data_IF_778129365979
#
_entry.id   IF_778129365979
#
_cell.length_a   1.000
_cell.length_b   1.000
_cell.length_c   1.000
_cell.angle_alpha   90.00
_cell.angle_beta   90.00
_cell.angle_gamma   90.00
#
_symmetry.space_group_name_H-M   'P 1'
#
loop_
_entity.id
_entity.type
_entity.pdbx_description
1 polymer ?
#
# COMPACT_ATOMS: atom_id res chain seq x y z
N UNK A 1 -48.00 35.03 13.90
CA UNK A 1 -48.50 34.07 15.60
C UNK A 1 -47.74 33.30 15.58
N UNK A 2 -46.63 33.20 17.01
CA UNK A 2 -45.57 32.40 17.79
C UNK A 2 -46.72 31.09 18.15
N UNK A 3 -46.22 29.50 18.08
CA UNK A 3 -45.96 28.94 19.00
C UNK A 3 -44.56 28.50 18.74
N UNK A 4 -42.88 27.99 19.65
CA UNK A 4 -42.68 28.49 21.20
C UNK A 4 -43.00 27.39 21.56
N UNK A 5 -42.16 25.90 21.57
CA UNK A 5 -41.69 25.19 22.95
C UNK A 5 -40.74 24.28 22.49
N UNK A 6 -39.10 24.26 23.21
CA UNK A 6 -38.79 23.77 24.39
C UNK A 6 -38.58 22.25 23.85
N UNK A 7 -37.87 21.91 24.66
CA UNK A 7 -36.40 21.93 24.48
C UNK A 7 -35.58 20.18 24.73
N UNK A 8 -34.74 19.48 24.54
CA UNK A 8 -33.72 18.85 25.69
C UNK A 8 -32.57 18.80 24.97
N UNK A 9 -31.60 19.37 25.55
CA UNK A 9 -30.09 18.89 24.86
C UNK A 9 -29.62 17.69 25.69
N UNK A 10 -28.93 16.47 24.24
CA UNK A 10 -28.36 15.56 24.99
C UNK A 10 -27.21 15.59 24.37
N UNK A 11 -26.18 16.56 24.26
CA UNK A 11 -24.94 16.30 24.11
C UNK A 11 -23.95 15.44 24.45
N UNK A 12 -24.44 13.80 24.12
CA UNK A 12 -22.90 12.94 24.39
C UNK A 12 -21.68 13.23 23.52
N UNK A 13 -20.81 14.33 24.10
CA UNK A 13 -19.46 14.24 23.28
C UNK A 13 -18.97 13.10 23.67
N UNK A 14 -18.96 12.20 23.32
CA UNK A 14 -18.09 10.73 23.10
C UNK A 14 -16.55 11.62 22.39
N UNK A 15 -15.81 12.06 23.50
CA UNK A 15 -14.26 12.62 22.77
C UNK A 15 -14.01 11.12 22.40
N UNK A 16 -13.69 10.39 21.99
CA UNK A 16 -12.42 9.10 21.36
C UNK A 16 -11.36 10.04 20.72
N UNK A 17 -10.45 10.34 21.59
CA UNK A 17 -9.54 10.58 21.46
C UNK A 17 -8.10 9.80 20.55
N UNK A 18 -8.24 9.33 19.51
CA UNK A 18 -7.87 8.95 18.57
C UNK A 18 -6.50 9.58 18.99
N UNK A 19 -5.66 9.28 19.61
CA UNK A 19 -4.05 9.30 19.63
C UNK A 19 -3.34 8.72 18.13
N UNK A 20 -3.46 9.63 17.60
CA UNK A 20 -2.57 9.74 16.13
C UNK A 20 -1.28 9.49 17.08
N UNK A 21 -0.36 8.70 16.60
CA UNK A 21 0.59 8.40 16.93
C UNK A 21 1.56 9.18 15.27
N UNK A 22 1.70 10.43 15.93
CA UNK A 22 2.36 11.29 15.43
C UNK A 22 4.48 10.51 15.27
N UNK A 23 4.59 10.50 14.01
CA UNK A 23 5.68 10.15 13.32
C UNK A 23 6.91 9.97 14.47
N UNK A 24 7.27 8.67 14.94
CA UNK A 24 8.45 8.50 14.99
C UNK A 24 9.77 8.78 14.66
N UNK A 25 10.84 9.76 14.49
CA UNK A 25 11.43 10.04 13.80
C UNK A 25 12.50 8.47 12.90
N UNK A 26 13.43 9.26 11.82
CA UNK A 26 13.99 7.87 10.57
C UNK A 26 14.68 7.16 11.68
N UNK A 27 14.46 6.31 11.89
CA UNK A 27 15.56 5.10 12.74
C UNK A 27 16.32 4.58 11.73
N UNK A 28 17.40 4.85 12.07
CA UNK A 28 18.57 4.46 11.04
C UNK A 28 18.49 3.07 10.85
N UNK A 29 18.61 1.99 9.71
CA UNK A 29 18.02 0.45 9.48
C UNK A 29 19.10 0.11 10.87
N UNK A 30 18.57 -0.67 12.08
CA UNK A 30 19.04 -1.32 13.03
C UNK A 30 19.73 -2.60 12.04
N UNK A 31 21.07 -3.27 12.29
CA UNK A 31 21.73 -4.56 11.78
C UNK A 31 20.57 -5.73 12.44
N UNK A 32 19.26 -6.19 11.56
CA UNK A 32 18.33 -7.05 11.95
C UNK A 32 17.08 -6.61 12.38
N UNK A 33 17.24 -6.00 11.27
CA UNK A 33 15.72 -5.08 10.97
C UNK A 33 14.12 -6.11 11.19
N UNK A 34 13.54 -5.53 12.87
CA UNK A 34 12.27 -6.68 12.47
C UNK A 34 11.28 -7.38 11.53
N UNK A 35 11.16 -8.02 11.46
CA UNK A 35 9.88 -8.60 10.24
C UNK A 35 8.87 -7.76 10.45
N UNK A 36 8.69 -7.06 8.89
CA UNK A 36 7.55 -5.50 8.93
C UNK A 36 6.25 -6.57 9.13
N UNK A 37 5.54 -5.88 9.52
CA UNK A 37 4.09 -6.14 10.19
C UNK A 37 3.41 -6.51 8.66
N UNK A 38 3.67 -6.10 7.95
CA UNK A 38 2.87 -6.72 6.06
C UNK A 38 4.35 -7.10 5.39
N UNK A 39 4.38 -8.32 5.27
CA UNK A 39 6.00 -8.86 4.38
C UNK A 39 5.21 -9.27 3.81
N UNK A 40 6.45 -9.20 2.20
CA UNK A 40 6.30 -10.10 0.97
C UNK A 40 5.74 -11.44 0.96
N UNK A 41 6.49 -11.91 2.21
CA UNK A 41 6.28 -13.49 2.21
C UNK A 41 4.74 -13.54 3.20
N UNK A 42 4.27 -13.11 3.36
CA UNK A 42 2.81 -13.11 3.96
C UNK A 42 1.65 -12.63 2.88
N UNK A 43 2.31 -11.86 1.76
CA UNK A 43 1.09 -12.04 0.99
C UNK A 43 1.54 -12.44 -0.09
N UNK A 44 2.56 -12.88 -0.69
CA UNK A 44 2.65 -14.31 -1.28
C UNK A 44 2.29 -15.51 -0.67
N UNK A 45 1.83 -15.78 -0.11
CA UNK A 45 1.10 -16.89 0.62
C UNK A 45 0.21 -16.95 0.62
N UNK A 46 -0.83 -15.64 0.60
CA UNK A 46 -2.26 -15.01 0.54
C UNK A 46 -2.68 -15.41 -0.95
N UNK A 47 -1.43 -14.60 -2.38
CA UNK A 47 -1.89 -14.79 -3.27
C UNK A 47 -1.63 -15.71 -3.91
N UNK A 48 -0.77 -16.81 -3.43
CA UNK A 48 -0.32 -18.31 -3.93
C UNK A 48 -2.27 -19.30 -3.52
N UNK A 49 -3.03 -18.63 -2.89
CA UNK A 49 -4.39 -19.45 -1.92
C UNK A 49 -5.18 -19.34 -3.08
N UNK A 50 -4.85 -19.63 -4.89
CA UNK A 50 -5.97 -19.49 -6.20
C UNK A 50 -7.24 -20.47 -5.36
N UNK A 51 -7.23 -21.24 -4.61
CA UNK A 51 -8.51 -22.35 -4.56
C UNK A 51 -9.52 -21.51 -2.95
N UNK A 52 -9.29 -20.13 -3.01
CA UNK A 52 -9.52 -19.60 -1.35
C UNK A 52 -10.21 -18.15 -1.80
N UNK A 53 -11.68 -17.90 -2.43
CA UNK A 53 -12.01 -16.73 -2.51
C UNK A 53 -11.64 -15.47 -1.99
N UNK A 54 -11.85 -15.58 -0.38
CA UNK A 54 -11.73 -14.38 0.86
C UNK A 54 -10.32 -14.12 0.62
N UNK A 55 -9.34 -15.48 0.37
CA UNK A 55 -7.72 -14.79 0.29
C UNK A 55 -7.55 -14.37 -1.06
N UNK A 56 -7.76 -14.78 -1.85
CA UNK A 56 -7.74 -14.13 -3.34
C UNK A 56 -8.57 -12.97 -3.42
N UNK A 57 -9.35 -12.58 -2.71
CA UNK A 57 -10.04 -11.20 -2.62
C UNK A 57 -9.13 -9.85 -1.43
N UNK A 58 -8.58 -10.77 -0.89
CA UNK A 58 -7.21 -9.93 -0.37
C UNK A 58 -6.12 -9.80 -0.74
N UNK A 59 -5.43 -10.51 -1.00
CA UNK A 59 -4.08 -10.45 -2.21
C UNK A 59 -4.62 -9.37 -3.08
N UNK A 60 -5.80 -9.63 -4.20
CA UNK A 60 -6.28 -8.50 -5.28
C UNK A 60 -6.42 -7.15 -4.42
N UNK A 61 -7.02 -6.93 -3.28
CA UNK A 61 -7.14 -5.88 -2.51
C UNK A 61 -5.97 -5.32 -2.06
N UNK A 62 -5.00 -6.34 -1.09
CA UNK A 62 -3.57 -5.49 -1.38
C UNK A 62 -2.86 -5.15 -2.01
N UNK A 63 -2.84 -5.53 -3.08
CA UNK A 63 -1.93 -5.16 -4.88
C UNK A 63 -2.19 -4.30 -5.06
N UNK A 64 -3.62 -4.05 -5.44
CA UNK A 64 -4.25 -2.54 -5.67
C UNK A 64 -4.49 -1.87 -4.73
N UNK A 65 -4.52 -1.79 -3.29
CA UNK A 65 -3.95 -1.21 -2.25
C UNK A 65 -2.89 -0.39 -2.50
N UNK A 66 -1.49 -0.88 -2.55
CA UNK A 66 -0.22 -0.87 -2.95
C UNK A 66 0.16 0.34 -4.15
N UNK A 67 -0.52 -0.40 -4.88
CA UNK A 67 -0.30 0.11 -6.51
C UNK A 67 -0.89 1.81 -6.51
N UNK A 68 -2.17 1.70 -6.44
CA UNK A 68 -2.89 2.49 -6.36
C UNK A 68 -2.39 3.95 -5.36
N UNK A 69 -2.14 3.23 -3.80
CA UNK A 69 -1.62 4.52 -2.66
C UNK A 69 -0.09 5.03 -3.48
N UNK A 70 1.00 4.42 -4.21
CA UNK A 70 2.00 4.49 -4.82
C UNK A 70 1.49 5.68 -5.94
N UNK A 71 0.84 5.36 -6.92
CA UNK A 71 0.12 6.37 -7.72
C UNK A 71 -0.48 7.73 -7.36
N UNK A 72 -1.01 7.55 -6.33
CA UNK A 72 -1.71 9.05 -5.85
C UNK A 72 -0.93 9.76 -4.83
N UNK A 73 0.64 8.71 -4.38
CA UNK A 73 1.72 9.32 -3.42
C UNK A 73 2.66 10.31 -4.80
N UNK A 74 2.71 9.58 -5.78
CA UNK A 74 3.42 10.67 -6.88
C UNK A 74 2.79 11.72 -7.26
N UNK A 75 1.56 11.75 -7.59
CA UNK A 75 1.14 12.89 -7.97
C UNK A 75 0.17 13.62 -6.61
N UNK A 76 0.67 13.16 -5.73
CA UNK A 76 0.72 14.16 -4.62
C UNK A 76 2.33 15.11 -4.47
N UNK A 77 3.15 13.85 -4.85
CA UNK A 77 4.42 14.97 -4.32
C UNK A 77 4.63 15.99 -6.20
N UNK A 78 4.34 15.36 -7.35
CA UNK A 78 3.90 16.37 -8.40
C UNK A 78 3.71 17.81 -7.68
N UNK A 79 2.22 17.79 -7.45
CA UNK A 79 1.22 18.64 -6.68
C UNK A 79 2.31 19.65 -5.92
N UNK A 80 2.99 18.98 -5.08
CA UNK A 80 4.13 19.81 -3.60
C UNK A 80 5.01 20.08 -4.63
N UNK A 81 5.71 19.53 -4.87
CA UNK A 81 7.40 19.85 -5.39
C UNK A 81 7.23 19.99 -7.04
N UNK A 82 8.05 21.08 -7.69
CA UNK A 82 8.55 20.95 -8.71
C UNK A 82 9.44 19.92 -9.31
N UNK A 83 9.23 18.63 -9.40
CA UNK A 83 10.35 17.44 -9.78
C UNK A 83 10.29 17.82 -11.63
N UNK A 84 11.22 18.04 -12.00
CA UNK A 84 11.47 17.95 -13.61
C UNK A 84 10.84 16.84 -14.37
N UNK A 85 10.03 17.15 -15.02
CA UNK A 85 9.66 16.05 -16.07
C UNK A 85 10.06 14.75 -15.94
N UNK A 86 11.26 14.58 -16.06
CA UNK A 86 12.18 13.39 -16.20
C UNK A 86 11.95 12.81 -15.32
N UNK A 87 11.72 13.02 -13.54
CA UNK A 87 11.98 12.38 -12.64
C UNK A 87 10.70 11.86 -12.13
N UNK A 88 9.59 12.63 -12.40
CA UNK A 88 8.11 12.27 -12.32
C UNK A 88 8.27 11.06 -13.09
N UNK A 89 8.37 11.37 -14.26
CA UNK A 89 8.41 10.09 -15.12
C UNK A 89 9.23 8.71 -14.77
N UNK A 90 10.01 8.36 -14.11
CA UNK A 90 11.18 7.76 -13.58
C UNK A 90 10.23 6.99 -12.08
N UNK A 91 9.88 7.91 -11.74
CA UNK A 91 8.79 7.34 -10.18
C UNK A 91 7.53 6.94 -10.53
N UNK A 92 6.74 7.00 -12.01
CA UNK A 92 5.77 6.95 -11.81
C UNK A 92 5.45 5.69 -12.27
N UNK A 93 4.30 5.05 -12.20
CA UNK A 93 3.69 3.60 -12.81
C UNK A 93 2.76 3.61 -13.66
N UNK A 94 3.48 3.03 -15.13
CA UNK A 94 2.87 3.27 -16.34
C UNK A 94 1.74 1.60 -16.92
N UNK A 95 0.44 2.17 -16.09
CA UNK A 95 -0.46 1.08 -15.34
C UNK A 95 -2.14 1.11 -16.05
N UNK A 96 -2.01 1.79 -17.10
CA UNK A 96 -3.53 2.32 -17.42
C UNK A 96 -4.05 1.42 -18.06
N UNK A 97 -3.41 0.07 -18.98
CA UNK A 97 -4.13 -1.18 -19.07
C UNK A 97 -4.17 -2.15 -18.49
N UNK A 98 -3.15 -2.04 -17.31
CA UNK A 98 -2.61 -3.11 -16.66
C UNK A 98 -3.65 -3.97 -15.47
N UNK A 99 -4.13 -5.35 -15.84
CA UNK A 99 -4.48 -6.04 -15.51
C UNK A 99 -4.18 -6.55 -13.54
N UNK A 100 -4.79 -6.09 -12.18
CA UNK A 100 -4.11 -6.47 -11.14
C UNK A 100 -4.12 -8.20 -10.83
N UNK A 101 -4.36 -8.85 -11.61
CA UNK A 101 -4.24 -10.36 -12.18
C UNK A 101 -2.66 -10.57 -12.51
N UNK A 102 -2.49 -9.78 -14.01
CA UNK A 102 -0.97 -9.69 -14.22
C UNK A 102 -0.03 -9.58 -13.13
N UNK A 103 0.28 -8.41 -12.30
CA UNK A 103 0.92 -7.82 -11.47
C UNK A 103 0.89 -8.68 -10.56
N UNK A 104 -0.16 -9.68 -9.97
CA UNK A 104 0.23 -10.82 -8.71
C UNK A 104 0.91 -12.26 -9.66
N UNK A 105 0.26 -11.91 -10.59
CA UNK A 105 1.01 -13.39 -11.21
C UNK A 105 2.56 -13.15 -11.53
N UNK A 106 2.86 -12.03 -11.83
CA UNK A 106 4.00 -11.56 -12.34
C UNK A 106 5.31 -11.45 -10.44
N UNK A 107 4.32 -10.91 -9.36
CA UNK A 107 4.92 -10.94 -8.38
C UNK A 107 5.18 -12.26 -7.77
N UNK A 108 4.31 -13.33 -7.68
CA UNK A 108 4.18 -14.73 -6.85
C UNK A 108 5.50 -15.09 -8.15
N UNK A 109 5.66 -14.62 -9.37
CA UNK A 109 6.92 -15.12 -9.95
C UNK A 109 7.88 -14.42 -9.94
N UNK A 110 8.51 -13.31 -9.18
CA UNK A 110 9.65 -12.93 -8.41
C UNK A 110 9.79 -13.08 -7.15
N UNK A 111 8.67 -13.74 -6.24
CA UNK A 111 8.74 -13.86 -4.77
C UNK A 111 9.30 -15.58 -5.07
N UNK A 112 9.06 -16.16 -6.08
CA UNK A 112 9.71 -17.65 -6.32
C UNK A 112 11.27 -17.81 -6.39
N UNK A 113 11.86 -16.84 -6.75
CA UNK A 113 13.14 -16.14 -7.32
C UNK A 113 14.18 -16.02 -5.77
N UNK A 114 12.96 -15.19 -4.96
CA UNK A 114 13.77 -14.96 -4.14
C UNK A 114 13.62 -15.87 -2.46
N UNK A 115 14.46 -16.16 -1.76
CA UNK A 115 15.01 -17.12 -0.41
C UNK A 115 14.15 -16.63 0.59
N UNK A 116 12.94 -17.31 1.05
CA UNK A 116 12.57 -17.11 2.12
C UNK A 116 12.45 -16.11 3.47
N UNK A 117 13.70 -16.20 3.75
CA UNK A 117 14.24 -15.58 4.49
C UNK A 117 14.21 -13.79 4.62
N UNK A 118 14.72 -13.68 3.19
CA UNK A 118 14.41 -11.99 2.63
C UNK A 118 12.65 -11.50 2.17
N UNK A 119 12.51 -12.30 2.01
CA UNK A 119 10.84 -12.57 1.82
C UNK A 119 10.24 -12.06 2.84
N UNK A 120 10.68 -12.40 3.92
CA UNK A 120 10.27 -12.39 5.78
C UNK A 120 10.45 -11.19 5.92
N UNK A 121 11.47 -10.62 5.70
CA UNK A 121 12.33 -8.98 6.31
C UNK A 121 12.20 -7.88 4.72
N UNK A 122 11.33 -8.41 3.91
CA UNK A 122 11.02 -7.42 2.85
C UNK A 122 9.32 -6.68 2.92
N UNK A 123 8.85 -5.83 3.06
CA UNK A 123 8.25 -5.01 3.40
C UNK A 123 7.06 -5.67 1.88
N UNK A 124 6.05 -5.72 2.15
CA UNK A 124 4.88 -6.34 0.80
C UNK A 124 4.80 -4.99 -0.29
N UNK A 125 4.87 -3.93 0.41
CA UNK A 125 5.03 -2.80 -0.90
C UNK A 125 6.48 -2.72 -1.51
N UNK A 126 6.97 -2.72 -0.61
CA UNK A 126 8.60 -2.78 -1.74
C UNK A 126 9.06 -3.65 -2.65
N UNK A 127 8.44 -5.08 -2.67
CA UNK A 127 8.34 -6.28 -3.59
C UNK A 127 7.52 -5.93 -4.56
N UNK A 128 6.12 -5.39 -4.17
CA UNK A 128 5.26 -5.13 -5.11
C UNK A 128 5.79 -4.29 -6.24
N UNK A 129 5.79 -3.22 -5.70
CA UNK A 129 6.63 -2.32 -6.62
C UNK A 129 8.00 -2.27 -7.20
N UNK A 130 8.85 -3.26 -7.05
CA UNK A 130 9.71 -3.66 -7.47
C UNK A 130 9.85 -4.84 -8.57
N UNK A 131 8.37 -5.32 -8.48
CA UNK A 131 8.22 -6.46 -9.65
C UNK A 131 7.47 -5.64 -10.47
N UNK A 132 6.40 -4.76 -9.83
CA UNK A 132 5.80 -3.47 -11.13
C UNK A 132 6.70 -2.95 -11.73
N UNK A 133 7.48 -2.39 -11.26
CA UNK A 133 9.07 -1.61 -12.02
C UNK A 133 9.73 -2.84 -13.01
N UNK A 134 9.68 -3.84 -12.76
CA UNK A 134 10.40 -4.76 -13.39
C UNK A 134 9.96 -5.32 -14.78
N UNK A 135 8.42 -5.41 -14.26
CA UNK A 135 7.51 -5.68 -15.89
C UNK A 135 6.64 -4.85 -16.48
N UNK A 136 6.20 -3.87 -15.85
CA UNK A 136 5.60 -2.65 -16.23
C UNK A 136 6.42 -1.37 -16.55
N UNK A 137 7.31 -1.26 -16.53
CA UNK A 137 8.21 0.45 -16.59
C UNK A 137 7.61 1.32 -17.63
N UNK A 138 7.58 2.38 -17.39
CA UNK A 138 7.14 3.30 -18.47
C UNK A 138 7.95 3.30 -19.34
N UNK A 139 7.68 3.20 -20.42
CA UNK A 139 9.02 3.52 -21.95
C UNK A 139 8.64 5.11 -22.27
#
# INVERSE_FOLDING_TARGET
>A
MKPALSATLCALTFGVAIAAHAQTAPQSPTPGASDPTFSAYSLAQQCAAKSDDAAQGQCVGAVRGIVRGYQYGVLFLSQRASLPVGETKRVSLCLTDTKVSSIVDDFLADAKQVNEADLRRTPAEVAVLGSVHAHHACT
#
